data_IF_059049657823
#
_entry.id   IF_059049657823
#
_cell.length_a   1.000
_cell.length_b   1.000
_cell.length_c   1.000
_cell.angle_alpha   90.00
_cell.angle_beta   90.00
_cell.angle_gamma   90.00
#
_symmetry.space_group_name_H-M   'P 1'
#
loop_
_entity.id
_entity.type
_entity.pdbx_description
1 polymer ?
#
# COMPACT_ATOMS: atom_id res chain seq x y z
N UNK A 1 3.74 12.83 10.60
CA UNK A 1 2.04 12.97 11.84
C UNK A 1 2.83 13.60 12.89
N UNK A 2 3.61 12.67 13.61
CA UNK A 2 4.19 13.28 15.32
C UNK A 2 4.31 14.74 15.57
N UNK A 3 4.91 15.55 14.65
CA UNK A 3 5.40 17.05 14.68
C UNK A 3 4.02 17.88 14.44
N UNK A 4 3.20 17.38 13.35
CA UNK A 4 1.95 17.86 13.59
C UNK A 4 1.37 17.79 14.48
N UNK A 5 0.78 16.65 15.56
CA UNK A 5 -0.02 16.35 16.08
C UNK A 5 0.45 17.32 17.92
N UNK A 6 2.30 17.49 17.69
CA UNK A 6 2.80 17.78 18.78
C UNK A 6 2.38 19.60 19.11
N UNK A 7 2.56 20.67 17.44
CA UNK A 7 2.03 21.50 16.83
C UNK A 7 0.97 21.32 17.40
N UNK A 8 -0.30 20.98 17.29
CA UNK A 8 -1.64 20.83 17.40
C UNK A 8 -1.98 20.89 19.18
N UNK A 9 -1.05 20.29 19.89
CA UNK A 9 -1.34 20.42 21.18
C UNK A 9 -0.46 21.35 21.88
N UNK A 10 0.31 21.81 21.26
CA UNK A 10 0.85 23.40 21.70
C UNK A 10 -0.23 24.17 21.22
N UNK A 11 -0.93 24.58 20.23
CA UNK A 11 -1.77 25.74 20.19
C UNK A 11 -2.75 25.40 20.79
N UNK A 12 -3.53 23.82 21.11
CA UNK A 12 -4.51 24.00 22.04
C UNK A 12 -3.92 24.76 23.31
N UNK A 13 -2.94 24.43 24.09
CA UNK A 13 -2.11 24.66 25.37
C UNK A 13 -2.34 26.43 25.66
N UNK A 14 -1.96 26.94 24.18
CA UNK A 14 -1.79 28.43 23.84
C UNK A 14 -3.10 29.24 23.86
N UNK A 15 -4.07 28.25 22.94
CA UNK A 15 -5.54 28.97 23.65
C UNK A 15 -6.33 29.31 24.88
N UNK A 16 -5.95 27.62 25.52
CA UNK A 16 -6.56 27.61 26.53
C UNK A 16 -6.24 28.46 27.95
N UNK A 17 -4.52 29.04 27.94
CA UNK A 17 -4.32 30.14 28.32
C UNK A 17 -5.08 31.53 27.77
N UNK A 18 -5.13 31.50 26.85
CA UNK A 18 -6.00 33.13 26.36
C UNK A 18 -7.08 32.88 26.88
N UNK A 19 -7.98 32.09 26.52
CA UNK A 19 -9.18 31.68 27.97
C UNK A 19 -9.17 31.86 28.84
N UNK A 20 -8.10 31.30 29.83
CA UNK A 20 -7.49 31.61 31.17
C UNK A 20 -7.94 33.36 31.54
N UNK A 21 -6.85 34.15 30.68
CA UNK A 21 -6.31 35.58 30.54
C UNK A 21 -7.44 36.44 30.40
N UNK A 22 -8.52 35.46 29.40
CA UNK A 22 -9.89 36.51 28.90
C UNK A 22 -10.90 36.27 29.98
N UNK A 23 -10.67 35.44 30.77
CA UNK A 23 -11.43 35.39 32.12
C UNK A 23 -10.86 36.41 33.62
N UNK A 24 -9.97 36.50 33.69
CA UNK A 24 -8.72 37.49 34.59
C UNK A 24 -8.88 38.90 34.19
N UNK A 25 -9.14 39.36 32.44
CA UNK A 25 -10.03 40.53 31.80
C UNK A 25 -11.37 40.78 32.71
N UNK A 26 -12.39 39.83 32.19
CA UNK A 26 -13.52 40.02 32.95
C UNK A 26 -13.57 39.94 33.96
N UNK A 27 -12.93 39.17 34.97
CA UNK A 27 -12.78 39.81 36.63
C UNK A 27 -12.48 41.18 37.13
N UNK A 28 -11.71 41.74 36.78
CA UNK A 28 -10.64 42.99 36.96
C UNK A 28 -11.74 43.95 36.17
N UNK A 29 -12.19 43.91 35.11
CA UNK A 29 -13.37 44.78 34.13
C UNK A 29 -14.31 45.09 34.75
N UNK A 30 -15.03 43.61 35.51
CA UNK A 30 -16.45 43.65 36.49
C UNK A 30 -15.65 44.52 38.06
N UNK A 31 -14.61 44.58 38.46
CA UNK A 31 -14.04 45.42 39.83
C UNK A 31 -14.31 46.83 39.57
N UNK A 32 -13.66 47.08 37.92
CA UNK A 32 -13.23 48.53 37.70
C UNK A 32 -14.74 49.04 37.56
N UNK A 33 -15.97 48.52 37.16
CA UNK A 33 -17.33 48.68 37.18
C UNK A 33 -17.98 49.14 38.17
N UNK A 34 -18.14 48.42 39.66
CA UNK A 34 -18.26 48.36 40.46
C UNK A 34 -17.39 49.28 41.05
N UNK A 35 -15.85 49.80 40.92
CA UNK A 35 -15.52 51.05 41.40
C UNK A 35 -15.98 52.42 40.81
N UNK A 36 -16.62 52.16 39.59
CA UNK A 36 -16.84 53.03 38.65
C UNK A 36 -18.37 53.70 38.96
N UNK A 37 -19.08 52.89 39.84
CA UNK A 37 -20.51 52.71 40.15
C UNK A 37 -20.05 53.29 41.08
N UNK A 38 -20.11 52.72 42.45
CA UNK A 38 -19.44 53.58 43.59
C UNK A 38 -19.27 54.42 43.62
N UNK A 39 -17.77 55.16 42.69
CA UNK A 39 -17.79 56.91 42.35
C UNK A 39 -18.60 57.69 41.75
N UNK A 40 -19.29 57.21 41.13
CA UNK A 40 -20.74 57.84 40.50
C UNK A 40 -21.52 58.02 41.55
N UNK A 41 -21.72 57.33 43.12
CA UNK A 41 -22.91 57.44 43.86
C UNK A 41 -22.09 58.34 45.33
N UNK A 42 -20.85 58.40 44.92
CA UNK A 42 -19.91 59.50 45.27
C UNK A 42 -20.24 61.31 45.07
N UNK A 43 -19.81 61.00 44.10
CA UNK A 43 -20.23 62.44 43.20
C UNK A 43 -21.54 62.80 43.25
N UNK A 44 -22.24 61.76 43.10
CA UNK A 44 -23.65 62.51 43.20
C UNK A 44 -24.00 62.70 44.49
N UNK A 45 -23.68 62.00 45.84
CA UNK A 45 -23.98 62.46 46.92
C UNK A 45 -23.15 64.14 47.03
N UNK A 46 -21.96 63.65 46.42
CA UNK A 46 -21.12 65.40 47.09
C UNK A 46 -21.35 66.46 46.04
N UNK A 47 -22.51 66.57 44.66
CA UNK A 47 -23.23 67.59 43.79
C UNK A 47 -24.51 67.86 44.82
N UNK A 48 -25.26 66.53 45.68
CA UNK A 48 -26.18 66.98 46.23
C UNK A 48 -25.61 68.11 47.70
N UNK A 49 -24.72 67.82 48.04
CA UNK A 49 -24.34 68.98 49.43
C UNK A 49 -23.79 69.96 49.01
N UNK A 50 -23.47 70.01 47.66
CA UNK A 50 -22.92 71.11 47.60
C UNK A 50 -23.31 72.14 47.12
N UNK A 51 -24.70 71.57 45.96
CA UNK A 51 -26.28 72.39 45.80
C UNK A 51 -26.96 72.70 47.26
N UNK A 52 -26.70 72.16 48.52
CA UNK A 52 -26.97 72.45 49.62
C UNK A 52 -26.24 73.14 50.17
N UNK A 53 -25.37 73.94 50.11
CA UNK A 53 -24.07 75.07 50.63
C UNK A 53 -24.54 75.72 49.60
N UNK A 54 -25.41 76.12 48.46
CA UNK A 54 -25.71 77.29 47.75
C UNK A 54 -24.47 77.83 47.10
N UNK A 55 -24.76 78.88 47.32
CA UNK A 55 -23.56 79.99 46.23
C UNK A 55 -22.07 79.54 46.96
N UNK A 56 -21.80 79.28 47.90
CA UNK A 56 -20.33 78.58 48.29
C UNK A 56 -20.20 76.95 48.12
N UNK A 57 -20.87 76.29 47.18
CA UNK A 57 -20.89 75.11 46.87
C UNK A 57 -20.77 75.33 45.49
N UNK A 58 -20.98 76.56 45.08
CA UNK A 58 -21.10 76.19 42.85
C UNK A 58 -19.86 75.59 42.70
N UNK A 59 -18.50 75.73 42.85
CA UNK A 59 -17.46 75.79 42.49
C UNK A 59 -17.39 73.95 42.75
N UNK A 60 -17.65 73.41 43.67
CA UNK A 60 -17.68 71.75 44.14
C UNK A 60 -18.42 71.23 43.32
N UNK A 61 -20.05 71.80 43.30
CA UNK A 61 -21.07 71.17 41.93
C UNK A 61 -20.37 71.06 40.82
N UNK A 62 -19.85 71.29 40.18
CA UNK A 62 -19.07 71.37 38.83
C UNK A 62 -18.04 70.06 38.91
N UNK A 63 -17.33 70.84 39.74
CA UNK A 63 -16.43 69.30 39.62
C UNK A 63 -17.17 68.00 40.61
N UNK A 64 -18.13 67.82 41.09
CA UNK A 64 -18.86 66.67 41.32
C UNK A 64 -19.66 65.96 40.25
N UNK A 65 -20.16 67.24 39.16
CA UNK A 65 -20.91 66.97 37.99
C UNK A 65 -19.88 66.03 37.04
N UNK A 66 -18.67 66.57 36.96
CA UNK A 66 -17.51 65.99 35.94
C UNK A 66 -16.82 64.84 36.68
N UNK A 67 -16.98 64.42 37.96
CA UNK A 67 -16.47 63.57 38.23
C UNK A 67 -17.69 62.27 37.73
N UNK A 68 -18.83 62.71 38.05
CA UNK A 68 -20.13 61.81 37.73
C UNK A 68 -20.08 60.85 36.52
N UNK A 69 -19.92 62.45 35.67
CA UNK A 69 -19.54 62.17 34.39
C UNK A 69 -18.46 61.51 33.75
N UNK A 70 -17.08 61.49 34.35
CA UNK A 70 -16.32 60.11 34.40
C UNK A 70 -16.35 58.87 34.81
N UNK A 71 -17.05 58.71 36.18
CA UNK A 71 -17.58 57.41 36.28
C UNK A 71 -18.61 56.72 35.05
N UNK A 72 -19.50 56.81 35.18
CA UNK A 72 -20.57 56.92 34.48
C UNK A 72 -19.96 56.38 32.52
N UNK A 73 -18.87 57.32 32.21
CA UNK A 73 -18.15 56.51 30.97
C UNK A 73 -16.91 55.66 31.01
N UNK A 74 -16.33 55.23 32.56
CA UNK A 74 -15.90 54.43 33.16
C UNK A 74 -16.35 53.45 32.97
N UNK A 75 -17.92 52.89 33.65
CA UNK A 75 -18.98 52.26 33.83
C UNK A 75 -19.25 51.44 32.22
N UNK A 76 -19.26 52.52 31.61
CA UNK A 76 -20.03 51.90 29.79
C UNK A 76 -18.60 51.36 29.61
N UNK A 77 -17.42 52.32 29.67
CA UNK A 77 -15.70 51.54 29.08
C UNK A 77 -15.77 50.19 29.60
N UNK A 78 -16.03 49.99 30.88
CA UNK A 78 -15.19 49.08 31.74
C UNK A 78 -16.62 48.08 31.13
N UNK A 79 -17.75 47.92 31.07
CA UNK A 79 -19.18 46.78 29.98
C UNK A 79 -18.26 46.47 29.00
N UNK A 80 -18.03 47.28 28.00
CA UNK A 80 -17.50 46.73 26.76
C UNK A 80 -16.34 46.28 26.46
N UNK A 81 -15.30 46.14 27.50
CA UNK A 81 -14.28 45.10 28.10
C UNK A 81 -14.66 43.78 28.37
N UNK A 82 -16.14 43.92 28.71
CA UNK A 82 -16.35 42.62 29.34
C UNK A 82 -17.20 41.74 28.42
N UNK A 83 -17.68 42.59 27.53
CA UNK A 83 -18.17 42.06 26.16
C UNK A 83 -17.16 41.14 25.14
N UNK A 84 -16.25 42.44 25.20
CA UNK A 84 -15.20 41.70 24.25
C UNK A 84 -14.19 40.36 25.07
N UNK A 85 -14.09 40.31 26.32
CA UNK A 85 -13.20 39.41 26.98
C UNK A 85 -13.94 38.01 26.86
N UNK A 86 -15.56 38.19 26.83
CA UNK A 86 -16.75 37.06 26.80
C UNK A 86 -16.75 36.55 25.08
N UNK A 87 -16.59 37.63 24.03
CA UNK A 87 -16.59 36.95 23.12
C UNK A 87 -15.26 36.63 22.85
N UNK A 88 -13.69 36.43 23.12
CA UNK A 88 -12.54 36.23 22.80
C UNK A 88 -12.73 34.67 23.76
N UNK A 89 -13.13 34.81 25.16
CA UNK A 89 -13.41 33.65 25.64
C UNK A 89 -14.17 32.64 24.92
N UNK A 90 -15.56 32.64 24.10
CA UNK A 90 -15.98 31.87 23.31
C UNK A 90 -15.21 31.08 22.27
N UNK A 91 -14.80 32.40 21.72
CA UNK A 91 -13.93 32.00 20.68
C UNK A 91 -12.84 31.43 20.41
N UNK A 92 -11.86 31.54 21.86
CA UNK A 92 -10.77 30.41 22.31
C UNK A 92 -11.55 29.12 22.41
N UNK A 93 -12.76 28.78 23.58
CA UNK A 93 -13.21 27.24 23.70
C UNK A 93 -13.67 26.67 21.81
N UNK A 94 -13.84 27.77 20.94
CA UNK A 94 -14.53 27.01 19.84
C UNK A 94 -13.27 26.54 18.80
N UNK A 95 -12.11 27.58 18.81
CA UNK A 95 -10.84 26.97 18.35
C UNK A 95 -9.97 25.77 18.99
N UNK A 96 -10.30 25.54 20.37
CA UNK A 96 -9.92 24.26 20.72
C UNK A 96 -10.92 23.10 20.48
N UNK A 97 -12.02 23.29 20.27
CA UNK A 97 -12.43 22.03 19.62
C UNK A 97 -12.36 21.54 18.40
N UNK A 98 -11.75 22.99 17.42
CA UNK A 98 -11.47 22.91 16.17
C UNK A 98 -9.99 22.14 16.18
N UNK A 99 -9.03 22.75 17.19
CA UNK A 99 -7.93 21.88 17.16
C UNK A 99 -8.41 20.29 17.51
N UNK A 100 -8.70 19.94 18.22
CA UNK A 100 -9.14 18.30 19.08
C UNK A 100 -9.81 17.40 18.00
N UNK A 101 -10.74 18.27 17.07
CA UNK A 101 -11.09 17.86 15.98
C UNK A 101 -10.06 17.34 14.88
N UNK A 102 -9.09 18.35 14.46
CA UNK A 102 -8.19 18.49 13.93
C UNK A 102 -7.28 17.35 14.04
N UNK A 103 -7.01 17.01 15.70
CA UNK A 103 -5.86 16.06 16.08
C UNK A 103 -6.43 14.81 15.33
N UNK A 104 -7.89 14.62 15.58
CA UNK A 104 -8.85 13.48 15.57
C UNK A 104 -8.16 13.08 13.91
N UNK A 105 -8.82 13.63 12.71
CA UNK A 105 -8.63 13.84 11.11
C UNK A 105 -6.74 13.71 11.55
N UNK A 106 -5.93 14.14 11.95
CA UNK A 106 -4.38 13.29 11.99
C UNK A 106 -4.03 12.13 12.13
N UNK A 107 -4.67 11.92 13.12
CA UNK A 107 -4.73 10.75 13.69
C UNK A 107 -5.21 9.48 12.87
N UNK A 108 -6.59 9.35 12.29
CA UNK A 108 -6.75 8.66 11.29
C UNK A 108 -5.96 8.99 10.39
N UNK A 109 -5.73 9.68 9.88
CA UNK A 109 -4.65 10.63 8.28
C UNK A 109 -3.48 9.19 8.27
N UNK A 110 -2.89 8.97 9.95
CA UNK A 110 -1.72 8.57 10.46
C UNK A 110 -2.15 6.49 10.23
N UNK A 111 -3.11 6.32 10.47
CA UNK A 111 -3.63 5.29 10.06
C UNK A 111 -3.78 5.05 8.67
N UNK A 112 -4.36 5.21 7.76
CA UNK A 112 -4.25 5.11 6.57
C UNK A 112 -3.18 5.11 5.82
N UNK A 113 -1.84 6.11 5.82
CA UNK A 113 -0.69 6.18 5.47
C UNK A 113 0.32 4.97 6.03
N UNK A 114 0.03 4.65 7.21
CA UNK A 114 0.34 3.25 7.87
C UNK A 114 0.02 2.13 7.16
N UNK A 115 -0.88 2.02 6.64
CA UNK A 115 -1.75 1.06 6.20
C UNK A 115 -1.19 0.90 4.72
N UNK A 116 -1.11 1.78 4.28
CA UNK A 116 -0.69 2.27 2.69
C UNK A 116 0.86 1.58 2.42
N UNK A 117 1.29 2.06 3.58
CA UNK A 117 2.65 1.12 3.58
C UNK A 117 3.04 0.15 3.69
N UNK A 118 2.48 -0.76 4.91
CA UNK A 118 2.22 -2.19 5.09
C UNK A 118 1.82 -2.95 3.37
N UNK A 119 0.79 -2.11 2.93
CA UNK A 119 0.62 -2.46 1.09
C UNK A 119 1.45 -2.30 0.31
N UNK A 120 2.36 -1.03 0.32
CA UNK A 120 3.22 -1.07 -0.33
C UNK A 120 4.68 -1.96 0.18
N UNK A 121 4.65 -2.46 1.27
CA UNK A 121 5.77 -3.58 1.35
C UNK A 121 5.33 -4.79 0.82
N UNK A 122 4.29 -5.17 1.11
CA UNK A 122 3.44 -6.56 0.13
C UNK A 122 3.54 -6.74 -1.21
N UNK A 123 3.37 -5.34 -1.87
CA UNK A 123 3.65 -5.42 -3.32
C UNK A 123 5.16 -5.21 -3.66
N UNK A 124 5.85 -5.48 -3.05
CA UNK A 124 7.64 -5.02 -3.02
C UNK A 124 8.17 -6.01 -3.21
N UNK A 125 7.50 -6.97 -1.85
CA UNK A 125 7.65 -8.51 -1.67
C UNK A 125 7.30 -9.21 -3.18
N UNK A 126 6.41 -9.19 -3.39
CA UNK A 126 5.45 -9.56 -4.89
C UNK A 126 6.51 -9.36 -5.94
N UNK A 127 6.69 -8.53 -6.22
CA UNK A 127 8.07 -7.97 -7.09
C UNK A 127 9.26 -8.77 -7.14
N UNK A 128 9.67 -8.97 -5.74
CA UNK A 128 11.10 -9.51 -5.33
C UNK A 128 10.81 -11.47 -5.76
N UNK A 129 9.87 -11.87 -5.56
CA UNK A 129 9.65 -13.31 -5.91
C UNK A 129 8.88 -13.14 -7.40
N UNK A 130 8.79 -12.61 -7.73
CA UNK A 130 8.14 -12.33 -9.52
C UNK A 130 9.43 -12.21 -9.94
N UNK A 131 10.54 -11.32 -10.02
CA UNK A 131 11.67 -11.45 -10.05
C UNK A 131 12.96 -12.61 -10.06
N UNK A 132 12.46 -13.22 -8.63
CA UNK A 132 13.60 -14.59 -8.43
C UNK A 132 12.67 -15.29 -9.60
N UNK A 133 11.44 -15.44 -9.87
CA UNK A 133 11.09 -16.69 -10.32
C UNK A 133 11.74 -16.49 -12.21
N UNK A 134 11.37 -15.04 -12.55
CA UNK A 134 12.16 -14.62 -13.90
C UNK A 134 13.76 -15.11 -13.94
N UNK A 135 14.48 -15.06 -13.17
CA UNK A 135 15.54 -15.24 -13.01
C UNK A 135 15.80 -17.33 -13.25
N UNK A 136 15.05 -17.96 -12.67
CA UNK A 136 15.01 -19.42 -12.45
C UNK A 136 14.71 -19.82 -14.05
N UNK A 137 13.53 -18.86 -14.56
CA UNK A 137 12.92 -19.60 -16.35
C UNK A 137 14.21 -19.08 -16.99
N UNK A 138 14.85 -17.95 -16.70
CA UNK A 138 15.84 -17.41 -17.60
C UNK A 138 17.37 -18.35 -17.56
N UNK A 139 17.35 -18.86 -16.49
CA UNK A 139 18.28 -19.60 -16.31
C UNK A 139 18.10 -21.39 -17.13
N UNK A 140 16.65 -21.55 -17.14
CA UNK A 140 16.12 -22.93 -17.57
C UNK A 140 16.12 -22.53 -19.03
N UNK A 141 15.91 -22.08 -19.97
CA UNK A 141 15.87 -21.69 -21.10
C UNK A 141 16.87 -22.84 -22.09
N UNK A 142 18.10 -21.91 -21.46
CA UNK A 142 19.56 -22.46 -22.21
C UNK A 142 19.63 -24.15 -21.98
N UNK A 143 18.99 -24.60 -20.66
CA UNK A 143 19.02 -26.39 -20.41
C UNK A 143 18.09 -26.57 -21.35
N UNK A 144 16.73 -25.95 -22.14
CA UNK A 144 15.62 -26.67 -23.07
C UNK A 144 16.20 -27.11 -23.93
N UNK A 145 17.08 -25.89 -24.89
CA UNK A 145 17.48 -25.30 -25.92
C UNK A 145 18.58 -26.54 -25.87
N UNK A 146 19.43 -26.73 -25.48
CA UNK A 146 20.57 -27.73 -25.34
C UNK A 146 19.87 -29.33 -25.65
N UNK A 147 19.31 -29.47 -24.53
CA UNK A 147 17.81 -31.01 -24.77
C UNK A 147 16.92 -31.05 -25.69
N UNK A 148 16.41 -29.98 -26.72
CA UNK A 148 15.95 -29.84 -28.06
C UNK A 148 17.10 -30.48 -29.26
N UNK A 149 18.31 -29.68 -29.02
CA UNK A 149 19.37 -29.60 -29.80
C UNK A 149 19.78 -31.33 -29.92
N UNK A 150 19.68 -32.17 -28.67
CA UNK A 150 19.91 -33.44 -28.31
C UNK A 150 18.65 -34.30 -29.03
N UNK A 151 17.83 -33.91 -28.81
CA UNK A 151 16.93 -34.72 -29.47
C UNK A 151 16.71 -34.65 -31.32
N UNK A 152 16.95 -33.41 -31.52
CA UNK A 152 17.08 -33.86 -33.21
C UNK A 152 18.59 -34.39 -33.44
N UNK A 153 19.39 -34.30 -33.20
CA UNK A 153 20.76 -35.52 -33.05
C UNK A 153 20.09 -36.54 -33.25
N UNK A 154 19.25 -37.05 -32.34
CA UNK A 154 19.07 -38.24 -31.73
C UNK A 154 18.07 -38.85 -32.86
N UNK A 155 16.61 -37.68 -33.76
CA UNK A 155 16.28 -38.36 -34.22
C UNK A 155 17.52 -38.01 -35.82
N UNK A 156 18.49 -37.64 -35.78
CA UNK A 156 19.08 -37.47 -37.14
C UNK A 156 19.81 -38.99 -37.35
N UNK A 157 20.24 -39.49 -36.26
CA UNK A 157 20.87 -40.66 -36.09
C UNK A 157 19.74 -42.21 -36.37
N UNK A 158 18.90 -41.60 -35.87
CA UNK A 158 17.35 -42.71 -36.06
C UNK A 158 17.18 -43.09 -37.30
N UNK A 159 17.24 -41.60 -38.77
CA UNK A 159 16.74 -41.94 -39.88
C UNK A 159 18.33 -42.57 -40.20
N UNK A 160 19.48 -42.42 -40.13
CA UNK A 160 20.28 -42.87 -40.63
C UNK A 160 20.37 -44.47 -40.31
N UNK A 161 19.96 -45.12 -39.05
CA UNK A 161 20.04 -46.54 -38.68
C UNK A 161 18.49 -47.03 -39.63
N UNK A 162 17.66 -45.99 -39.71
CA UNK A 162 16.52 -46.84 -40.45
C UNK A 162 17.34 -47.21 -41.66
N UNK A 163 17.67 -46.14 -42.36
CA UNK A 163 18.33 -46.06 -43.78
C UNK A 163 19.16 -47.58 -44.19
N UNK A 164 20.05 -47.45 -43.47
CA UNK A 164 20.90 -49.30 -42.87
C UNK A 164 20.06 -50.15 -42.57
N UNK A 165 19.16 -50.41 -42.09
CA UNK A 165 18.09 -51.75 -42.16
C UNK A 165 17.61 -51.99 -43.35
N UNK A 166 16.72 -50.73 -44.00
CA UNK A 166 16.05 -50.87 -44.98
C UNK A 166 17.26 -51.39 -46.20
N UNK A 167 18.72 -51.17 -46.04
CA UNK A 167 19.30 -51.43 -47.40
C UNK A 167 19.59 -53.01 -46.89
N UNK A 168 20.22 -53.44 -45.33
CA UNK A 168 20.01 -54.88 -44.92
C UNK A 168 19.24 -55.41 -44.92
N UNK A 169 17.87 -55.26 -45.19
CA UNK A 169 16.63 -55.66 -45.19
C UNK A 169 16.48 -56.38 -46.90
N UNK A 170 16.90 -55.36 -47.75
CA UNK A 170 17.08 -56.12 -49.07
C UNK A 170 18.08 -56.73 -49.43
N UNK A 171 19.12 -56.38 -48.86
CA UNK A 171 19.93 -57.76 -49.38
C UNK A 171 19.55 -58.75 -49.09
N UNK A 172 18.83 -59.17 -47.43
CA UNK A 172 18.81 -60.20 -46.52
C UNK A 172 17.59 -61.02 -47.95
N UNK A 173 16.65 -60.45 -48.31
CA UNK A 173 15.70 -60.59 -49.27
C UNK A 173 16.55 -61.13 -50.64
N UNK A 174 16.93 -60.91 -51.26
CA UNK A 174 18.26 -61.14 -52.21
C UNK A 174 18.83 -62.79 -52.19
N UNK A 175 19.07 -62.76 -51.04
CA UNK A 175 20.46 -63.59 -50.46
C UNK A 175 18.78 -64.91 -49.83
N UNK A 176 18.00 -64.67 -49.49
CA UNK A 176 16.66 -65.47 -49.31
C UNK A 176 16.34 -66.35 -50.66
N UNK A 177 16.12 -65.93 -51.73
CA UNK A 177 15.87 -66.01 -52.93
C UNK A 177 16.68 -66.81 -53.30
N UNK A 178 18.32 -66.39 -53.51
CA UNK A 178 19.40 -66.94 -54.21
C UNK A 178 19.40 -68.93 -53.34
N UNK A 179 19.25 -68.61 -51.85
CA UNK A 179 18.77 -69.90 -51.28
C UNK A 179 18.05 -70.44 -51.43
N UNK A 180 16.81 -70.03 -51.87
CA UNK A 180 15.72 -70.84 -52.19
C UNK A 180 15.93 -71.42 -53.55
N UNK A 181 16.39 -70.80 -54.32
CA UNK A 181 16.85 -71.44 -55.82
C UNK A 181 17.96 -72.62 -55.73
N UNK A 182 19.06 -72.19 -55.04
CA UNK A 182 20.03 -73.28 -54.99
C UNK A 182 19.20 -74.37 -53.53
N UNK A 183 18.26 -74.29 -52.93
CA UNK A 183 17.23 -75.46 -52.45
C UNK A 183 16.29 -75.98 -53.38
N UNK A 184 16.29 -75.72 -54.77
CA UNK A 184 15.38 -76.20 -55.68
C UNK A 184 16.42 -77.15 -55.97
N UNK A 185 17.28 -76.68 -56.11
CA UNK A 185 18.68 -77.55 -57.74
C UNK A 185 18.74 -78.93 -56.03
N UNK A 186 19.10 -78.47 -55.21
CA UNK A 186 19.41 -79.60 -54.26
C UNK A 186 18.39 -80.56 -54.11
N UNK A 187 16.83 -80.16 -54.35
CA UNK A 187 16.65 -81.26 -54.78
C UNK A 187 15.80 -82.05 -55.77
N UNK A 188 16.06 -81.27 -56.68
CA UNK A 188 16.13 -81.84 -58.23
C UNK A 188 17.82 -82.96 -57.86
N UNK A 189 18.25 -82.53 -57.55
CA UNK A 189 20.01 -83.56 -57.76
C UNK A 189 19.13 -84.74 -56.70
N UNK A 190 18.60 -84.02 -55.31
CA UNK A 190 18.09 -85.92 -55.11
C UNK A 190 17.13 -86.32 -55.39
N UNK A 191 15.79 -85.79 -56.11
CA UNK A 191 15.29 -86.89 -57.03
C UNK A 191 15.78 -87.92 -58.68
N UNK A 192 16.72 -87.29 -58.69
CA UNK A 192 18.51 -87.68 -59.92
C UNK A 192 18.64 -88.94 -59.06
N UNK A 193 18.94 -88.76 -58.27
CA UNK A 193 20.12 -89.62 -56.96
C UNK A 193 19.08 -90.68 -57.21
N UNK A 194 17.79 -90.70 -56.06
CA UNK A 194 16.71 -91.50 -55.97
C UNK A 194 16.55 -92.47 -57.21
N UNK A 195 16.50 -92.00 -58.81
CA UNK A 195 15.92 -92.33 -59.75
C UNK A 195 17.79 -93.17 -60.02
N UNK A 196 18.31 -92.72 -59.90
CA UNK A 196 19.61 -93.69 -60.72
C UNK A 196 19.80 -95.04 -59.20
N UNK A 197 19.62 -94.56 -57.53
CA UNK A 197 19.55 -95.23 -56.87
C UNK A 197 18.58 -96.52 -57.24
N UNK A 198 17.03 -96.56 -57.62
CA UNK A 198 16.19 -97.27 -58.22
C UNK A 198 17.00 -98.17 -59.49
N UNK A 199 17.19 -97.69 -60.50
CA UNK A 199 17.74 -97.83 -62.00
C UNK A 199 18.64 -98.60 -61.18
N UNK A 200 19.47 -98.48 -60.76
CA UNK A 200 21.04 -99.55 -60.19
C UNK A 200 20.66 -100.96 -59.74
N UNK A 201 19.25 -100.58 -58.78
CA UNK A 201 18.40 -101.54 -57.51
C UNK A 201 17.88 -102.93 -58.72
N UNK A 202 17.36 -101.81 -59.91
CA UNK A 202 16.64 -102.94 -60.87
C UNK A 202 17.35 -103.77 -61.56
N UNK A 203 18.63 -103.18 -61.96
CA UNK A 203 19.42 -104.41 -62.92
C UNK A 203 20.31 -105.08 -61.30
N UNK A 204 20.41 -104.86 -60.04
CA UNK A 204 21.20 -105.88 -59.37
C UNK A 204 19.99 -106.79 -59.23
N UNK A 205 18.80 -106.34 -59.31
CA UNK A 205 17.73 -107.14 -59.28
C UNK A 205 17.73 -108.25 -60.33
N UNK A 206 18.02 -108.16 -61.36
CA UNK A 206 18.40 -108.99 -62.90
C UNK A 206 19.29 -109.78 -62.63
N UNK A 207 20.34 -109.44 -62.06
CA UNK A 207 21.07 -110.29 -61.79
C UNK A 207 21.52 -111.57 -60.85
N UNK A 208 20.49 -111.05 -59.84
CA UNK A 208 20.07 -112.22 -58.82
C UNK A 208 18.99 -113.02 -58.93
N UNK A 209 18.51 -112.95 -60.39
CA UNK A 209 17.48 -113.79 -60.62
C UNK A 209 18.27 -115.10 -61.70
#
# INVERSE_FOLDING_TARGET
MKNIESSMADSASVIVRLGERSKEISDITNSIAAIAAQTNLLALNAAIEAARAGEAGRGFAVVAEEVRKLAENSQQASQQIVELAEAIQSDSQQAVKTIRRGTDEVELGTEVVTDSGQSFKGIEKLVEEVSAKLAGIAAAVPAMTREAESVFDLVNQLEEANKDIATQTQTMSATTEEQSAAMQEVAGFSENLAKMAQELQAIVNKFKG
#
